data_IF_695940236405
#
_entry.id   IF_695940236405
#
_cell.length_a   1.000
_cell.length_b   1.000
_cell.length_c   1.000
_cell.angle_alpha   90.00
_cell.angle_beta   90.00
_cell.angle_gamma   90.00
#
_symmetry.space_group_name_H-M   'P 1'
#
loop_
_entity.id
_entity.type
_entity.pdbx_description
1 polymer ?
#
# COMPACT_ATOMS: atom_id res chain seq x y z
N UNK A 1 -11.99 10.21 -2.49
CA UNK A 1 -12.34 8.90 -2.61
C UNK A 1 -12.71 8.34 -3.69
N UNK A 2 -14.12 9.31 -4.02
CA UNK A 2 -14.94 8.33 -5.13
C UNK A 2 -14.22 8.22 -6.59
N UNK A 3 -12.92 9.57 -6.68
CA UNK A 3 -12.31 8.97 -7.77
C UNK A 3 -11.46 8.27 -8.05
N UNK A 4 -10.67 7.47 -6.93
CA UNK A 4 -9.90 6.62 -6.79
C UNK A 4 -10.58 5.27 -6.72
N UNK A 5 -12.09 5.53 -6.81
CA UNK A 5 -12.69 4.13 -7.23
C UNK A 5 -12.97 3.85 -8.81
N UNK A 6 -12.90 4.81 -9.52
CA UNK A 6 -12.51 4.49 -10.95
C UNK A 6 -10.96 3.67 -10.97
N UNK A 7 -10.04 4.20 -10.67
CA UNK A 7 -9.28 3.36 -10.90
C UNK A 7 -8.94 2.21 -10.68
N UNK A 8 -9.65 2.34 -9.32
CA UNK A 8 -10.21 0.39 -8.75
C UNK A 8 -10.54 -0.65 -9.18
N UNK A 9 -12.09 -0.04 -10.28
CA UNK A 9 -13.10 -0.62 -10.85
C UNK A 9 -12.96 -0.39 -12.05
N UNK A 10 -11.64 -0.78 -12.90
CA UNK A 10 -11.35 -0.81 -14.08
C UNK A 10 -12.43 0.47 -14.78
N UNK A 11 -12.11 1.24 -14.44
CA UNK A 11 -12.78 2.91 -15.33
C UNK A 11 -14.04 3.39 -14.66
N UNK A 12 -14.85 2.38 -13.77
CA UNK A 12 -16.17 2.52 -13.10
C UNK A 12 -16.29 3.47 -12.18
N UNK A 13 -16.48 4.73 -12.16
CA UNK A 13 -16.43 5.27 -10.85
C UNK A 13 -17.95 5.25 -9.88
N UNK A 14 -17.71 4.53 -8.64
CA UNK A 14 -18.57 4.53 -8.15
C UNK A 14 -19.29 5.54 -6.94
N UNK A 15 -20.60 5.12 -6.51
CA UNK A 15 -20.55 6.23 -5.26
C UNK A 15 -20.18 5.48 -4.09
N UNK A 16 -19.19 6.28 -3.13
CA UNK A 16 -19.06 5.67 -2.01
C UNK A 16 -20.88 5.67 -0.96
N UNK A 17 -20.81 4.85 -0.36
CA UNK A 17 -21.98 4.73 0.73
C UNK A 17 -21.24 4.39 1.82
N UNK A 18 -21.93 5.27 3.12
CA UNK A 18 -21.37 5.06 4.14
C UNK A 18 -22.28 3.85 5.34
N UNK A 19 -23.85 4.26 5.03
CA UNK A 19 -25.44 3.42 5.25
C UNK A 19 -25.53 2.42 4.58
N UNK A 20 -25.63 1.04 4.67
CA UNK A 20 -25.94 0.43 3.85
C UNK A 20 -27.22 0.23 3.62
N UNK A 21 -28.47 -0.01 4.78
CA UNK A 21 -29.91 0.36 4.81
C UNK A 21 -30.15 0.40 6.09
N UNK A 22 -31.63 1.42 6.26
CA UNK A 22 -32.31 1.48 7.11
C UNK A 22 -33.89 0.84 7.84
N UNK A 23 -33.54 0.42 8.88
CA UNK A 23 -34.60 -0.80 9.26
C UNK A 23 -35.67 0.00 10.21
N UNK A 24 -37.45 -0.12 10.08
CA UNK A 24 -37.92 0.31 11.09
C UNK A 24 -37.91 -0.47 12.27
N UNK A 25 -37.68 -0.76 13.62
CA UNK A 25 -37.85 -1.39 14.66
C UNK A 25 -39.05 -2.04 14.53
N UNK A 26 -39.86 -1.21 14.61
CA UNK A 26 -41.03 -1.81 15.44
C UNK A 26 -41.90 -2.86 14.26
N UNK A 27 -42.08 -2.67 12.77
CA UNK A 27 -42.39 -3.08 11.99
C UNK A 27 -40.75 -4.53 10.83
N UNK A 28 -39.93 -4.10 10.98
CA UNK A 28 -38.79 -4.91 10.16
C UNK A 28 -38.94 -4.40 9.07
N UNK A 29 -39.73 -3.15 8.55
CA UNK A 29 -39.73 -3.21 7.18
C UNK A 29 -38.47 -2.00 7.11
N UNK A 30 -37.46 -2.68 5.46
CA UNK A 30 -36.65 -1.32 5.40
C UNK A 30 -36.92 -0.35 4.97
N UNK A 31 -36.59 0.76 5.08
CA UNK A 31 -36.99 2.05 4.85
C UNK A 31 -36.36 2.41 3.57
N UNK A 32 -34.81 1.92 3.27
CA UNK A 32 -33.97 2.40 2.59
C UNK A 32 -33.02 1.25 2.21
N UNK A 33 -32.53 1.26 1.32
CA UNK A 33 -31.30 0.06 0.92
C UNK A 33 -30.89 0.70 0.19
N UNK A 34 -29.46 1.02 0.01
CA UNK A 34 -28.22 1.42 -0.60
C UNK A 34 -27.59 0.22 -1.30
N UNK A 35 -27.55 0.27 -3.03
CA UNK A 35 -26.83 -0.36 -3.81
C UNK A 35 -25.75 -0.37 -4.74
N UNK A 36 -24.57 -0.80 -5.13
CA UNK A 36 -23.68 -0.12 -5.69
C UNK A 36 -24.38 0.73 -7.49
N UNK A 37 -23.91 2.06 -7.25
CA UNK A 37 -24.33 2.80 -8.27
C UNK A 37 -23.07 3.04 -8.73
N UNK A 38 -22.93 3.47 -10.35
CA UNK A 38 -21.69 3.84 -11.25
C UNK A 38 -22.24 5.56 -11.47
N UNK A 39 -21.32 6.44 -10.89
CA UNK A 39 -21.61 6.93 -11.39
C UNK A 39 -20.88 8.40 -12.44
N UNK A 40 -20.20 7.41 -13.22
CA UNK A 40 -19.42 7.97 -14.71
C UNK A 40 -18.25 6.91 -15.29
N UNK A 41 -18.01 6.88 -15.97
CA UNK A 41 -16.48 6.20 -16.55
C UNK A 41 -15.78 7.50 -17.13
N UNK A 42 -14.86 7.75 -16.46
CA UNK A 42 -13.81 8.91 -16.43
C UNK A 42 -12.81 8.37 -17.33
N UNK A 43 -12.18 6.98 -17.19
CA UNK A 43 -11.28 6.67 -17.74
C UNK A 43 -11.46 5.01 -18.43
N UNK A 44 -10.94 4.58 -19.12
CA UNK A 44 -10.81 3.52 -19.43
C UNK A 44 -10.39 2.41 -19.02
N UNK A 45 -10.89 1.30 -18.34
CA UNK A 45 -10.22 -0.31 -18.50
C UNK A 45 -8.86 -0.27 -18.47
N UNK A 46 -8.52 -0.23 -19.92
CA UNK A 46 -6.85 -0.33 -19.71
C UNK A 46 -6.15 0.98 -19.22
N UNK A 47 -6.59 2.57 -19.42
CA UNK A 47 -6.06 3.21 -18.52
C UNK A 47 -6.14 2.92 -16.96
N UNK A 48 -7.10 2.40 -16.42
CA UNK A 48 -7.00 2.39 -15.06
C UNK A 48 -6.14 1.46 -14.60
N UNK A 49 -6.08 0.31 -15.36
CA UNK A 49 -4.99 -0.99 -15.21
C UNK A 49 -3.58 -0.09 -15.57
N UNK A 50 -3.24 0.55 -16.22
CA UNK A 50 -2.15 1.06 -16.54
C UNK A 50 -1.41 2.12 -15.62
N UNK A 51 -2.53 2.60 -15.02
CA UNK A 51 -2.55 3.65 -13.90
C UNK A 51 -2.00 3.06 -12.44
N UNK A 52 -2.93 1.60 -12.07
CA UNK A 52 -2.50 0.60 -10.82
C UNK A 52 -0.80 0.36 -10.85
N UNK A 53 -0.87 0.35 -12.67
CA UNK A 53 1.21 -0.31 -12.66
C UNK A 53 2.07 0.50 -12.31
N UNK A 54 1.36 1.46 -12.81
CA UNK A 54 2.16 2.63 -12.12
C UNK A 54 2.07 3.17 -10.68
N UNK A 55 1.66 3.59 -10.26
CA UNK A 55 0.91 3.35 -8.55
C UNK A 55 1.77 1.97 -7.60
N UNK A 56 1.65 0.87 -8.69
CA UNK A 56 2.78 0.02 -7.74
C UNK A 56 4.19 0.23 -7.98
N UNK A 57 4.76 0.81 -8.77
CA UNK A 57 6.20 1.81 -8.83
C UNK A 57 6.31 2.43 -7.72
N UNK A 58 5.48 3.49 -7.30
CA UNK A 58 5.72 4.35 -6.45
C UNK A 58 6.09 3.46 -4.98
N UNK A 59 5.80 2.49 -5.07
CA UNK A 59 5.15 1.67 -3.49
C UNK A 59 6.89 0.65 -3.66
N UNK A 60 6.94 0.24 -5.11
CA UNK A 60 8.30 -0.77 -4.83
C UNK A 60 9.30 -0.21 -5.68
N UNK A 61 9.23 0.58 -6.66
CA UNK A 61 10.41 1.23 -7.54
C UNK A 61 11.85 1.50 -6.49
N UNK A 62 12.72 0.78 -6.27
CA UNK A 62 14.15 1.28 -5.73
C UNK A 62 15.29 2.05 -6.37
N UNK A 63 14.65 1.80 -7.45
CA UNK A 63 16.07 2.44 -8.57
C UNK A 63 15.71 3.61 -7.52
N UNK A 64 17.18 4.43 -7.95
CA UNK A 64 17.40 5.74 -7.94
C UNK A 64 18.00 6.39 -9.20
N UNK A 65 17.11 7.66 -9.52
CA UNK A 65 16.72 8.45 -10.88
C UNK A 65 17.12 9.71 -10.22
N UNK A 66 18.35 10.52 -10.88
CA UNK A 66 18.64 11.82 -10.50
C UNK A 66 18.54 11.79 -8.67
N UNK A 67 18.78 10.78 -8.20
CA UNK A 67 19.26 11.29 -6.47
C UNK A 67 17.89 11.13 -5.64
N UNK A 68 16.84 10.65 -6.47
CA UNK A 68 15.67 10.50 -6.19
C UNK A 68 14.58 9.15 -5.89
N UNK A 69 14.84 8.39 -5.14
CA UNK A 69 13.79 7.61 -4.72
C UNK A 69 12.31 7.55 -4.72
N UNK A 70 11.41 6.43 -5.20
CA UNK A 70 10.07 6.25 -5.03
C UNK A 70 9.81 6.76 -3.91
N UNK A 71 8.92 7.78 -3.74
CA UNK A 71 8.01 8.10 -2.25
C UNK A 71 7.48 7.56 -1.67
N UNK A 72 6.94 5.96 -1.89
CA UNK A 72 6.09 5.15 -1.37
C UNK A 72 6.66 4.23 -0.62
N UNK A 73 7.47 4.00 -1.23
CA UNK A 73 8.78 2.94 -0.26
C UNK A 73 8.09 2.31 1.31
N UNK A 74 7.84 3.09 1.65
CA UNK A 74 7.73 2.48 3.61
C UNK A 74 6.34 2.27 3.68
N UNK A 75 5.60 2.54 2.65
CA UNK A 75 4.38 1.43 2.45
C UNK A 75 3.93 0.22 1.70
N UNK A 76 4.98 -0.43 1.29
CA UNK A 76 5.16 -2.06 0.85
C UNK A 76 5.07 -2.81 1.93
N UNK A 77 4.13 -3.39 1.69
CA UNK A 77 3.50 -4.96 2.82
C UNK A 77 4.12 -5.84 2.32
N UNK A 78 4.71 -7.00 2.71
CA UNK A 78 5.38 -8.15 2.36
C UNK A 78 4.36 -8.97 2.53
N UNK A 79 4.20 -9.39 0.96
CA UNK A 79 3.49 -10.32 0.92
C UNK A 79 1.63 -9.68 -0.08
N UNK A 80 1.70 -8.51 0.12
CA UNK A 80 0.37 -7.61 -0.45
C UNK A 80 1.23 -7.33 -1.65
N UNK A 81 0.06 -7.01 -2.53
CA UNK A 81 0.77 -6.05 -3.67
C UNK A 81 -0.41 -4.71 -3.98
N UNK A 82 0.69 -4.33 -2.52
CA UNK A 82 -0.02 -2.92 -2.50
C UNK A 82 0.36 -1.75 -3.31
N UNK A 83 -0.59 -0.93 -3.89
CA UNK A 83 -0.31 -0.24 -4.57
C UNK A 83 -0.57 1.11 -4.09
N UNK A 84 -0.47 2.71 -4.53
CA UNK A 84 -1.04 3.91 -3.82
C UNK A 84 0.02 4.98 -4.25
N UNK A 85 -0.22 6.53 -4.10
CA UNK A 85 0.17 7.42 -4.11
C UNK A 85 0.26 8.16 -2.81
N UNK A 86 1.33 9.05 -2.70
CA UNK A 86 1.66 9.91 -1.32
C UNK A 86 1.45 11.51 -1.48
N UNK A 87 0.87 11.94 -1.23
CA UNK A 87 0.64 13.34 -0.77
C UNK A 87 1.60 14.17 0.32
N UNK A 88 1.63 15.76 0.18
CA UNK A 88 2.45 16.81 0.62
C UNK A 88 1.61 17.70 0.06
N UNK A 89 0.99 18.62 0.94
CA UNK A 89 0.29 19.76 0.21
C UNK A 89 0.69 20.57 1.44
N UNK A 90 1.34 21.54 1.12
CA UNK A 90 0.94 23.19 1.87
C UNK A 90 -0.26 23.57 2.18
N UNK A 91 -0.30 24.36 3.66
CA UNK A 91 -1.31 24.90 4.27
C UNK A 91 -1.54 26.50 3.65
N UNK A 92 -2.39 27.19 3.69
CA UNK A 92 -2.82 28.13 3.05
C UNK A 92 -3.39 28.62 4.56
N UNK A 93 -2.87 30.10 4.92
CA UNK A 93 -3.50 31.04 5.76
C UNK A 93 -2.97 32.63 5.26
N UNK A 94 -4.77 33.11 5.16
CA UNK A 94 -4.99 34.57 4.98
C UNK A 94 -4.34 34.93 3.82
N UNK A 95 -4.23 34.17 2.41
CA UNK A 95 -3.35 34.23 1.39
C UNK A 95 -1.80 33.66 1.40
N UNK A 96 -1.37 33.34 2.35
CA UNK A 96 -0.23 33.09 2.54
C UNK A 96 0.02 31.01 2.71
N UNK A 97 1.46 30.86 2.41
CA UNK A 97 1.69 29.66 3.38
C UNK A 97 2.42 29.29 4.11
N UNK A 98 1.70 28.34 4.60
CA UNK A 98 2.91 28.13 6.01
C UNK A 98 3.73 27.68 5.99
N UNK A 99 5.04 27.99 6.69
CA UNK A 99 6.60 27.24 6.28
C UNK A 99 6.57 26.67 7.95
N UNK A 100 7.91 25.82 7.70
CA UNK A 100 8.46 25.37 9.02
C UNK A 100 7.77 23.49 8.57
N UNK A 101 8.34 22.83 9.02
CA UNK A 101 8.09 20.49 8.96
C UNK A 101 7.11 20.08 9.53
N UNK A 102 6.25 21.09 10.03
CA UNK A 102 5.22 20.46 10.57
C UNK A 102 3.56 20.92 10.35
N UNK A 103 4.24 22.47 9.27
CA UNK A 103 3.09 22.96 8.58
C UNK A 103 2.71 22.64 6.89
N UNK A 104 2.05 21.14 7.01
CA UNK A 104 2.09 20.12 5.57
C UNK A 104 0.70 19.41 6.17
N UNK A 105 -0.17 19.13 5.42
CA UNK A 105 -0.40 17.38 5.11
C UNK A 105 0.09 16.64 4.68
N UNK A 106 -0.02 15.84 4.96
CA UNK A 106 0.52 14.66 4.31
C UNK A 106 -0.26 13.35 4.53
N UNK A 107 -0.48 12.16 2.98
CA UNK A 107 -1.60 11.84 2.69
C UNK A 107 -0.74 10.77 2.31
N UNK A 108 -1.70 9.68 1.98
CA UNK A 108 -1.26 8.53 1.48
C UNK A 108 -3.00 7.98 0.91
N UNK A 109 -3.47 7.38 -0.50
CA UNK A 109 -4.24 6.71 -1.16
C UNK A 109 -3.36 5.29 -1.35
N UNK A 110 -4.47 4.38 -0.85
CA UNK A 110 -4.01 3.11 -1.16
C UNK A 110 -4.67 1.95 -1.32
N UNK A 111 -4.51 0.80 -2.35
CA UNK A 111 -5.06 0.16 -2.42
C UNK A 111 -4.53 -1.00 -2.46
N UNK A 112 -5.00 -2.69 -2.21
CA UNK A 112 -4.46 -4.04 -2.80
C UNK A 112 -5.59 -4.74 -2.53
N UNK A 113 -5.59 -5.58 -3.64
CA UNK A 113 -4.16 -6.50 -4.44
C UNK A 113 -4.18 -5.44 -5.46
N UNK A 114 -3.26 -5.26 -6.65
CA UNK A 114 -2.82 -4.35 -7.37
C UNK A 114 -3.98 -4.73 -8.58
N UNK A 115 -4.16 -5.77 -8.96
CA UNK A 115 -4.85 -6.18 -10.15
C UNK A 115 -6.33 -5.86 -10.03
N UNK A 116 -7.05 -6.44 -9.00
CA UNK A 116 -8.16 -6.57 -8.49
C UNK A 116 -8.37 -5.91 -7.20
N UNK A 117 -8.52 -4.26 -6.65
CA UNK A 117 -8.65 -4.25 -5.63
C UNK A 117 -9.56 -4.41 -5.02
N UNK A 118 -9.50 -4.67 -3.48
CA UNK A 118 -10.85 -5.46 -2.47
C UNK A 118 -10.84 -4.16 -1.30
N UNK A 119 -9.50 -3.38 -1.19
CA UNK A 119 -9.65 -2.32 -0.38
C UNK A 119 -8.76 -1.29 -1.26
N UNK A 120 -9.56 -0.29 -0.29
CA UNK A 120 -9.31 1.01 -0.58
C UNK A 120 -9.14 2.37 0.90
N UNK A 121 -7.81 2.48 1.41
CA UNK A 121 -7.05 3.23 2.64
C UNK A 121 -6.42 4.68 1.77
N UNK A 122 -7.56 5.56 2.99
CA UNK A 122 -6.69 6.84 2.56
C UNK A 122 -6.79 7.21 3.93
N UNK A 123 -5.59 8.04 4.47
CA UNK A 123 -5.17 8.94 5.62
C UNK A 123 -4.43 10.11 5.07
N UNK A 124 -4.93 11.23 5.48
CA UNK A 124 -4.27 12.44 6.19
C UNK A 124 -4.40 12.97 6.81
N UNK A 125 -3.01 13.41 7.25
CA UNK A 125 -2.33 13.44 9.10
C UNK A 125 -2.05 15.18 8.60
N UNK A 126 -3.10 16.20 9.21
CA UNK A 126 -2.71 17.36 8.79
C UNK A 126 -1.88 17.82 10.05
N UNK A 127 -0.52 18.75 9.99
CA UNK A 127 0.09 19.18 11.24
C UNK A 127 0.75 18.51 11.82
N UNK A 128 1.41 17.45 11.42
CA UNK A 128 2.38 16.68 12.05
C UNK A 128 3.04 17.02 13.52
N UNK A 129 3.07 16.61 14.47
CA UNK A 129 4.25 17.24 15.63
C UNK A 129 5.52 16.07 15.76
N UNK A 130 6.48 16.66 14.70
CA UNK A 130 7.35 15.80 14.01
C UNK A 130 8.74 15.89 14.80
N UNK A 131 8.88 14.81 15.28
CA UNK A 131 10.86 14.80 15.70
C UNK A 131 11.72 15.16 14.69
N UNK A 132 12.75 15.64 15.42
CA UNK A 132 13.89 15.98 14.66
C UNK A 132 14.18 14.97 13.45
N UNK A 133 14.12 13.53 13.97
CA UNK A 133 14.51 12.93 13.23
C UNK A 133 13.45 12.32 12.26
N UNK A 134 12.51 12.18 12.50
CA UNK A 134 11.32 11.86 11.80
C UNK A 134 10.77 12.96 10.20
N UNK A 135 10.90 12.01 9.56
CA UNK A 135 10.17 12.89 7.64
C UNK A 135 8.64 13.03 7.81
N UNK A 136 8.23 13.98 7.37
CA UNK A 136 6.24 14.52 7.36
C UNK A 136 5.46 13.33 6.96
N UNK A 137 5.95 12.29 6.15
CA UNK A 137 5.15 10.98 5.62
C UNK A 137 5.48 9.72 6.67
N UNK A 138 6.10 9.79 7.86
CA UNK A 138 6.31 9.13 8.72
C UNK A 138 5.04 8.81 9.37
N UNK A 139 4.24 9.70 10.44
CA UNK A 139 2.78 9.35 11.10
C UNK A 139 2.07 8.85 9.93
N UNK A 140 1.59 9.09 8.58
CA UNK A 140 1.00 8.76 7.66
C UNK A 140 1.43 7.40 7.77
N UNK A 141 2.60 6.80 7.60
CA UNK A 141 2.80 5.60 7.01
C UNK A 141 2.37 4.37 8.40
N UNK A 142 2.85 5.23 9.94
CA UNK A 142 2.82 4.37 11.08
C UNK A 142 1.48 4.01 11.10
N UNK A 143 0.38 5.04 10.66
CA UNK A 143 -1.27 4.47 10.15
C UNK A 143 -1.59 3.80 9.47
N UNK A 144 -0.83 3.85 8.10
CA UNK A 144 -1.74 3.24 6.61
C UNK A 144 -0.99 1.38 7.03
N UNK A 145 -0.02 1.47 7.47
CA UNK A 145 0.53 0.19 7.18
C UNK A 145 -0.02 -1.43 8.00
N UNK A 146 0.04 -0.70 9.93
CA UNK A 146 -1.03 -1.98 10.22
C UNK A 146 -2.36 -2.06 9.84
N UNK A 147 -3.44 -0.87 10.04
CA UNK A 147 -4.73 -0.64 9.04
C UNK A 147 -4.74 -1.76 7.85
N UNK A 148 -3.76 -1.80 7.20
CA UNK A 148 -4.19 -2.08 5.52
C UNK A 148 -3.23 -3.40 5.99
N UNK A 149 -2.84 -3.98 6.59
CA UNK A 149 -2.31 -5.29 6.86
C UNK A 149 -3.53 -5.85 7.67
N UNK A 150 -4.10 -5.04 8.65
CA UNK A 150 -5.14 -6.17 9.08
C UNK A 150 -6.53 -5.62 8.51
N UNK A 151 -6.56 -4.75 7.61
CA UNK A 151 -7.92 -5.13 6.87
C UNK A 151 -7.91 -6.18 6.15
N UNK A 152 -6.79 -6.21 5.11
CA UNK A 152 -6.56 -7.59 4.16
C UNK A 152 -6.31 -9.01 4.65
N UNK A 153 -5.78 -9.18 5.88
CA UNK A 153 -6.24 -10.21 6.50
C UNK A 153 -7.63 -10.73 7.52
N UNK A 154 -8.09 -9.60 7.68
CA UNK A 154 -10.05 -9.69 7.97
C UNK A 154 -10.52 -10.29 6.22
N UNK A 155 -10.26 -9.47 5.12
CA UNK A 155 -10.72 -9.71 3.83
C UNK A 155 -10.09 -11.09 3.49
N UNK A 156 -9.34 -12.10 4.45
CA UNK A 156 -8.69 -12.85 3.72
C UNK A 156 -8.23 -13.07 2.02
N UNK A 157 -7.45 -11.93 2.30
CA UNK A 157 -6.93 -11.56 0.74
C UNK A 157 -5.55 -11.96 0.93
N UNK A 158 -5.33 -13.17 -0.29
CA UNK A 158 -4.34 -14.14 0.13
C UNK A 158 -2.96 -13.42 -0.10
N UNK A 159 -2.11 -13.69 0.86
CA UNK A 159 -0.72 -13.10 0.78
C UNK A 159 -0.12 -14.26 -0.23
N UNK A 160 0.66 -13.51 -1.33
CA UNK A 160 1.81 -14.05 -1.97
C UNK A 160 2.78 -14.96 -1.11
N UNK A 161 2.82 -16.15 -1.59
CA UNK A 161 3.83 -16.76 -1.47
C UNK A 161 5.51 -16.08 -1.32
N UNK A 162 5.84 -15.97 -0.11
CA UNK A 162 6.89 -15.43 -0.08
C UNK A 162 8.34 -16.32 -0.93
N UNK A 163 9.13 -15.76 -1.49
CA UNK A 163 10.32 -16.20 -2.36
C UNK A 163 11.14 -16.67 -1.67
N UNK A 164 10.97 -16.36 -0.33
CA UNK A 164 12.41 -16.75 1.00
C UNK A 164 12.48 -17.96 0.95
N UNK A 165 11.44 -19.15 0.23
CA UNK A 165 12.12 -20.85 0.21
C UNK A 165 13.33 -20.80 -0.37
N UNK A 166 12.99 -20.47 -2.00
CA UNK A 166 13.79 -20.69 -2.71
C UNK A 166 15.32 -20.23 -3.19
N UNK A 167 15.75 -18.98 -2.11
CA UNK A 167 17.00 -18.89 -1.32
C UNK A 167 17.68 -19.43 -0.98
N UNK A 168 17.01 -20.14 0.33
CA UNK A 168 17.51 -20.92 1.41
C UNK A 168 17.82 -22.29 0.45
N UNK A 169 17.24 -22.94 -0.46
CA UNK A 169 17.62 -24.09 -0.99
C UNK A 169 18.68 -23.64 -2.08
N UNK A 170 18.91 -22.84 -2.77
CA UNK A 170 19.96 -22.21 -3.48
C UNK A 170 21.60 -21.77 -3.17
N UNK A 171 21.16 -21.67 -1.89
CA UNK A 171 22.22 -21.30 -0.87
C UNK A 171 23.28 -22.80 -0.35
N UNK A 172 22.17 -23.89 0.14
CA UNK A 172 22.82 -25.07 0.57
C UNK A 172 23.23 -25.55 -0.32
N UNK A 173 23.06 -25.60 -1.88
CA UNK A 173 23.06 -26.17 -3.09
C UNK A 173 24.60 -25.87 -3.56
N UNK A 174 24.82 -25.00 -2.99
CA UNK A 174 26.14 -24.20 -3.52
C UNK A 174 27.35 -24.43 -2.65
N UNK A 175 27.23 -25.07 -1.31
CA UNK A 175 28.49 -25.50 -0.52
C UNK A 175 29.48 -26.80 -0.80
N UNK A 176 30.69 -26.67 -1.62
CA UNK A 176 31.30 -27.66 -2.02
C UNK A 176 31.70 -28.71 -0.77
N UNK A 177 31.06 -29.73 -0.44
CA UNK A 177 31.53 -30.44 0.49
C UNK A 177 33.19 -30.87 0.39
N UNK A 178 33.58 -29.46 0.96
CA UNK A 178 35.09 -29.95 1.34
C UNK A 178 35.25 -31.15 2.47
N UNK A 179 35.14 -32.15 1.94
CA UNK A 179 35.49 -33.57 2.78
C UNK A 179 36.91 -33.22 3.52
N UNK A 180 36.85 -33.62 4.60
CA UNK A 180 38.39 -33.53 5.65
C UNK A 180 39.57 -34.52 4.57
N UNK A 181 40.18 -34.49 4.14
CA UNK A 181 41.56 -35.46 3.75
C UNK A 181 42.84 -35.05 4.78
N UNK A 182 42.33 -34.51 6.24
CA UNK A 182 43.43 -34.12 7.25
C UNK A 182 43.20 -35.37 7.80
N UNK A 183 43.58 -36.70 7.88
CA UNK A 183 43.64 -37.87 9.08
C UNK A 183 44.16 -39.38 8.45
N UNK A 184 45.19 -39.22 7.54
CA UNK A 184 45.32 -40.81 7.44
C UNK A 184 46.79 -40.92 7.16
N UNK A 185 48.15 -40.46 8.08
CA UNK A 185 49.52 -41.00 7.86
C UNK A 185 50.35 -40.58 9.24
N UNK A 186 49.61 -41.67 10.46
CA UNK A 186 50.82 -42.10 11.10
C UNK A 186 50.87 -43.63 10.61
N UNK A 187 52.62 -42.92 10.40
CA UNK A 187 53.84 -44.70 10.31
C UNK A 187 54.71 -44.41 9.62
N UNK A 188 56.21 -44.77 10.16
CA UNK A 188 57.30 -45.31 9.98
C UNK A 188 58.74 -43.81 9.69
N UNK A 189 59.44 -44.55 10.89
CA UNK A 189 60.88 -43.81 10.96
C UNK A 189 60.86 -42.70 11.55
#
# INVERSE_FOLDING_TARGET
MQAATAVANNGKMMRPYIVDHVVNPETNKTALQHKPVVTGHPISASAAEQTRALMRKVVTDKNVVNGTSATGLNYDLPGYDVIGKTGTAQISVNGNYLYGKNNYIHSFLGMAPEKDPKLIVYVAVKQPQLKATELGPEPVTDIVRPVMTSALQYLQVDKKASTATEKTKLRLSKRPIILDKVWRKRRMC
#
